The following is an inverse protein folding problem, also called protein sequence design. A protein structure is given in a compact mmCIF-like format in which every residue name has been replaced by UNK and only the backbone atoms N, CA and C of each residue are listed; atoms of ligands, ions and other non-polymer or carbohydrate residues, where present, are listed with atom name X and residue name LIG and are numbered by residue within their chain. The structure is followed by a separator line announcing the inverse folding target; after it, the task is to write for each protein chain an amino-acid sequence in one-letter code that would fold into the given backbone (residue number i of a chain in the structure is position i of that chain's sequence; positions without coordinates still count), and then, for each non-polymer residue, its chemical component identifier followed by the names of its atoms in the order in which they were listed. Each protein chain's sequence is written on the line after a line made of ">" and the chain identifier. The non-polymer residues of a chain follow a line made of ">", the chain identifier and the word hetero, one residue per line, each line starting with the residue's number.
data_IF_183653930439
#
_entry.id   IF_183653930439
#
_cell.length_a   1.000
_cell.length_b   1.000
_cell.length_c   1.000
_cell.angle_alpha   90.00
_cell.angle_beta   90.00
_cell.angle_gamma   90.00
#
_symmetry.space_group_name_H-M   'P 1'
#
loop_
_entity.id
_entity.type
_entity.pdbx_description
1 polymer ?
#
# COMPACT_ATOMS: atom_id res chain seq x y z
N UNK A 1 9.58 16.87 -2.40
CA UNK A 1 10.23 17.68 -1.51
C UNK A 1 10.21 17.77 0.08
N UNK A 2 10.72 17.31 0.44
CA UNK A 2 10.54 16.69 2.34
C UNK A 2 9.59 17.67 2.68
N UNK A 3 9.55 19.06 2.82
CA UNK A 3 9.00 19.74 3.70
C UNK A 3 7.46 19.73 3.04
N UNK A 4 6.97 19.99 1.61
CA UNK A 4 5.69 19.53 1.19
C UNK A 4 4.96 18.56 1.74
N UNK A 5 5.87 16.93 1.79
CA UNK A 5 5.97 15.49 2.31
C UNK A 5 4.94 15.87 3.56
N UNK A 6 5.93 16.59 4.68
CA UNK A 6 6.17 16.67 5.91
C UNK A 6 4.02 17.39 5.74
N UNK A 7 3.90 18.24 5.52
CA UNK A 7 2.65 18.95 4.97
C UNK A 7 1.83 18.10 4.82
N UNK A 8 1.54 17.21 3.94
CA UNK A 8 0.95 16.31 3.19
C UNK A 8 0.66 15.44 4.57
N UNK A 9 1.99 15.17 5.06
CA UNK A 9 1.83 13.83 5.88
C UNK A 9 1.41 14.24 7.39
N UNK A 10 0.94 15.45 7.86
CA UNK A 10 0.79 15.96 9.01
C UNK A 10 -1.19 16.29 8.96
N UNK A 11 -1.23 16.19 7.70
CA UNK A 11 -2.91 15.89 7.73
C UNK A 11 -3.35 14.76 8.32
N UNK A 12 -2.53 13.45 7.83
CA UNK A 12 -3.02 12.13 8.18
C UNK A 12 -2.96 11.63 9.70
N UNK A 13 -3.88 10.35 10.14
CA UNK A 13 -4.57 9.96 8.68
C UNK A 13 -6.03 10.63 8.93
N UNK A 14 -6.54 10.50 7.37
CA UNK A 14 -7.53 11.10 6.90
C UNK A 14 -8.39 10.22 6.42
N UNK A 15 -10.03 9.87 6.79
CA UNK A 15 -11.05 9.51 5.97
C UNK A 15 -10.22 9.69 4.34
N UNK A 16 -10.77 8.94 4.06
CA UNK A 16 -10.45 8.89 1.78
C UNK A 16 -11.64 9.97 1.54
N UNK A 17 -12.52 9.76 2.55
CA UNK A 17 -14.61 10.29 2.17
C UNK A 17 -14.07 12.02 1.91
N UNK A 18 -13.01 12.24 2.94
CA UNK A 18 -13.21 13.75 3.47
C UNK A 18 -11.74 14.89 2.58
N UNK A 19 -11.18 14.23 1.75
CA UNK A 19 -9.76 14.32 1.00
C UNK A 19 -10.13 14.63 -0.02
N UNK A 20 -9.70 16.71 -0.63
CA UNK A 20 -10.71 17.01 -1.77
C UNK A 20 -9.73 15.72 -2.71
N UNK A 21 -8.38 15.81 -2.65
CA UNK A 21 -7.89 14.89 -4.13
C UNK A 21 -7.94 13.68 -3.88
N UNK A 22 -8.46 13.06 -3.02
CA UNK A 22 -8.95 11.54 -3.11
C UNK A 22 -10.29 11.22 -3.60
N UNK A 23 -10.85 12.36 -3.95
CA UNK A 23 -12.30 12.54 -4.70
C UNK A 23 -12.42 11.35 -6.08
N UNK A 24 -11.75 11.40 -6.94
CA UNK A 24 -11.37 10.05 -7.98
C UNK A 24 -11.45 8.53 -7.09
N UNK A 25 -10.96 8.90 -5.86
CA UNK A 25 -11.14 7.00 -5.00
C UNK A 25 -12.54 6.96 -4.69
N UNK A 26 -13.78 8.02 -4.28
CA UNK A 26 -15.26 8.17 -4.33
C UNK A 26 -15.45 7.85 -5.30
N UNK A 27 -15.17 8.75 -6.02
CA UNK A 27 -16.54 8.73 -7.64
C UNK A 27 -16.37 7.38 -8.50
N UNK A 28 -15.32 7.13 -9.00
CA UNK A 28 -14.65 6.67 -9.88
C UNK A 28 -14.13 7.43 -11.30
N UNK A 29 -14.65 8.85 -10.43
CA UNK A 29 -14.50 9.47 -11.90
C UNK A 29 -13.40 10.65 -12.04
N UNK A 30 -12.43 10.61 -13.30
CA UNK A 30 -11.25 11.67 -13.36
C UNK A 30 -11.60 13.12 -12.78
N UNK A 31 -10.78 13.67 -11.87
CA UNK A 31 -10.96 14.93 -11.11
C UNK A 31 -9.74 15.46 -11.85
N UNK A 32 -10.41 17.00 -12.51
CA UNK A 32 -9.82 18.10 -12.83
C UNK A 32 -9.96 19.62 -12.58
N UNK A 33 -8.75 20.07 -12.04
CA UNK A 33 -8.57 21.39 -11.28
C UNK A 33 -7.91 21.74 -12.22
N UNK A 34 -8.88 23.25 -13.12
CA UNK A 34 -7.99 23.93 -13.64
C UNK A 34 -6.92 25.17 -13.28
N UNK A 35 -6.91 24.91 -11.58
CA UNK A 35 -6.26 26.08 -10.79
C UNK A 35 -6.59 26.47 -9.67
N UNK A 36 -5.68 25.38 -8.70
CA UNK A 36 -5.46 25.12 -7.06
C UNK A 36 -5.63 26.57 -6.17
N UNK A 37 -5.44 27.85 -7.13
CA UNK A 37 -5.79 28.86 -6.75
C UNK A 37 -7.38 29.48 -6.65
N UNK A 38 -7.95 28.92 -7.34
CA UNK A 38 -9.33 29.83 -7.61
C UNK A 38 -10.20 28.42 -7.66
N UNK A 39 -9.67 27.55 -7.05
CA UNK A 39 -11.35 26.26 -7.18
C UNK A 39 -11.67 26.43 -5.87
N UNK A 40 -13.00 26.20 -6.16
CA UNK A 40 -14.24 26.49 -4.75
C UNK A 40 -14.01 25.31 -4.50
N UNK A 41 -14.42 25.72 -2.82
CA UNK A 41 -14.01 24.22 -1.58
C UNK A 41 -13.09 23.65 -1.46
N UNK A 42 -11.38 23.99 -2.69
CA UNK A 42 -10.29 23.56 -1.78
C UNK A 42 -10.04 24.03 -0.46
N UNK A 43 -9.61 23.14 0.67
CA UNK A 43 -8.91 23.69 1.36
C UNK A 43 -7.61 24.46 1.55
N UNK A 44 -7.45 25.11 2.46
CA UNK A 44 -5.77 25.95 1.90
C UNK A 44 -4.96 24.69 2.50
N UNK A 45 -4.79 24.06 3.11
CA UNK A 45 -3.64 23.28 3.38
C UNK A 45 -3.19 22.63 2.06
N UNK A 46 -4.32 22.34 1.34
CA UNK A 46 -4.15 21.68 -0.55
C UNK A 46 -3.44 22.78 -1.23
N UNK A 47 -3.96 23.98 -1.67
CA UNK A 47 -3.57 25.29 -1.60
C UNK A 47 -2.10 25.11 -0.89
N UNK A 48 -1.28 24.98 -0.17
CA UNK A 48 -0.26 24.89 0.64
C UNK A 48 0.30 24.28 0.13
N UNK A 49 -0.02 22.96 0.23
CA UNK A 49 0.81 21.75 -0.70
C UNK A 49 0.83 21.98 -2.33
N UNK A 50 0.18 22.40 -2.79
CA UNK A 50 0.39 22.96 -4.09
C UNK A 50 1.26 23.77 -4.38
N UNK A 51 1.40 24.95 -3.72
CA UNK A 51 2.29 25.91 -3.94
C UNK A 51 3.71 25.48 -3.73
N UNK A 52 3.79 24.38 -2.40
CA UNK A 52 5.28 24.25 -1.81
C UNK A 52 5.76 23.13 -3.40
N UNK A 53 4.77 22.38 -3.79
CA UNK A 53 5.49 21.34 -5.37
C UNK A 53 4.94 22.34 -6.53
N UNK A 54 5.19 23.35 -6.59
CA UNK A 54 5.09 23.69 -7.77
C UNK A 54 4.01 23.80 -8.79
N UNK A 55 2.66 23.01 -8.23
CA UNK A 55 1.95 23.59 -9.51
C UNK A 55 1.30 24.25 -9.21
N UNK A 56 0.30 24.74 -10.37
CA UNK A 56 -0.98 25.29 -10.59
C UNK A 56 -2.33 24.42 -11.06
N UNK A 57 -2.09 23.74 -11.47
CA UNK A 57 -3.55 22.78 -11.95
C UNK A 57 -2.80 21.55 -12.07
N UNK A 58 -4.28 20.21 -11.91
CA UNK A 58 -4.13 19.19 -11.55
C UNK A 58 -5.32 18.28 -12.19
N UNK A 59 -4.80 16.99 -12.83
CA UNK A 59 -5.59 16.15 -13.15
C UNK A 59 -5.43 14.63 -12.51
N UNK A 60 -6.52 14.39 -11.61
CA UNK A 60 -6.64 12.66 -11.00
C UNK A 60 -7.26 11.81 -11.99
N UNK A 61 -6.59 10.52 -12.19
CA UNK A 61 -7.56 9.71 -12.81
C UNK A 61 -7.95 8.71 -11.92
N UNK A 62 -8.39 7.97 -11.74
CA UNK A 62 -8.58 6.87 -10.78
C UNK A 62 -8.25 5.03 -11.50
N UNK A 63 -7.48 4.66 -10.90
CA UNK A 63 -7.52 3.21 -11.72
C UNK A 63 -8.44 2.07 -11.09
N UNK A 64 -8.86 2.02 -11.93
CA UNK A 64 -10.13 0.81 -11.81
C UNK A 64 -10.05 0.13 -11.93
N UNK A 65 -10.48 -1.59 -10.86
CA UNK A 65 -10.36 -2.60 -11.54
C UNK A 65 -11.77 -3.73 -11.23
N UNK A 66 -11.93 -4.00 -11.74
CA UNK A 66 -13.78 -4.73 -11.38
C UNK A 66 -14.71 -3.78 -10.54
N UNK A 67 -14.61 -2.29 -11.05
CA UNK A 67 -15.67 -1.00 -10.64
C UNK A 67 -15.02 -0.70 -8.97
N UNK A 68 -13.83 -0.85 -8.45
CA UNK A 68 -13.26 -0.65 -7.69
C UNK A 68 -11.87 0.09 -7.86
N UNK A 69 -11.89 1.29 -7.16
CA UNK A 69 -10.50 2.24 -7.06
C UNK A 69 -9.33 1.58 -6.60
N UNK A 70 -8.78 1.10 -7.17
CA UNK A 70 -7.15 0.77 -6.98
C UNK A 70 -6.10 1.61 -6.18
N UNK A 71 -6.28 2.90 -6.91
CA UNK A 71 -5.70 3.85 -6.90
C UNK A 71 -5.63 5.23 -7.56
N UNK A 72 -4.83 6.28 -7.63
CA UNK A 72 -4.83 7.16 -8.17
C UNK A 72 -3.93 7.94 -8.92
N UNK A 73 -3.68 7.73 -10.11
CA UNK A 73 -2.51 8.55 -10.63
C UNK A 73 -3.19 10.13 -10.99
N UNK A 74 -1.88 11.12 -11.05
CA UNK A 74 -2.24 12.12 -11.12
C UNK A 74 -1.05 13.23 -11.77
N UNK A 75 -1.64 14.04 -12.58
CA UNK A 75 -0.71 15.05 -13.58
C UNK A 75 -1.06 16.35 -13.06
N UNK A 76 0.37 16.86 -12.35
CA UNK A 76 0.33 18.30 -12.52
C UNK A 76 0.99 19.38 -13.23
N UNK A 77 0.87 20.61 -13.49
CA UNK A 77 1.69 21.73 -14.25
C UNK A 77 1.64 22.59 -13.26
N UNK A 78 2.85 23.41 -13.55
CA UNK A 78 3.11 24.87 -12.75
C UNK A 78 1.96 26.08 -13.19
N UNK A 79 1.17 26.27 -14.20
CA UNK A 79 0.55 26.54 -14.58
C UNK A 79 -1.02 26.65 -14.70
N UNK A 80 -1.74 27.39 -14.53
CA UNK A 80 -2.96 27.21 -14.59
C UNK A 80 -3.93 26.64 -15.95
N UNK A 81 -4.79 26.00 -15.99
CA UNK A 81 -5.69 26.17 -17.38
C UNK A 81 -5.64 24.35 -17.10
N UNK A 82 -7.12 24.66 -18.44
CA UNK A 82 -7.32 23.79 -18.40
C UNK A 82 -6.96 22.01 -18.97
N UNK A 83 -7.26 20.83 -19.24
CA UNK A 83 -6.71 19.81 -19.27
C UNK A 83 -7.71 19.35 -20.70
N UNK A 84 -6.93 19.64 -21.93
CA UNK A 84 -8.07 18.80 -23.26
C UNK A 84 -8.39 17.64 -22.85
N UNK A 85 -9.69 17.24 -23.74
CA UNK A 85 -9.92 15.78 -23.37
C UNK A 85 -8.67 14.90 -23.75
N UNK A 86 -7.86 14.91 -24.86
CA UNK A 86 -6.97 13.98 -25.52
C UNK A 86 -6.09 13.68 -24.35
N UNK A 87 -6.02 14.43 -23.16
CA UNK A 87 -4.91 14.05 -22.19
C UNK A 87 -5.63 13.70 -21.29
N UNK A 88 -7.06 13.77 -21.01
CA UNK A 88 -7.66 13.19 -20.22
C UNK A 88 -7.68 11.25 -21.02
N UNK A 89 -8.34 11.56 -21.84
CA UNK A 89 -8.11 9.95 -22.34
C UNK A 89 -6.68 9.64 -22.66
N UNK A 90 -5.89 9.89 -22.49
CA UNK A 90 -4.30 9.57 -22.33
C UNK A 90 -4.20 8.99 -21.24
N UNK A 91 -4.35 10.07 -20.37
CA UNK A 91 -4.00 9.78 -19.22
C UNK A 91 -4.96 8.29 -18.23
N UNK A 92 -5.97 8.01 -18.64
CA UNK A 92 -7.28 7.32 -18.61
C UNK A 92 -6.29 5.72 -19.26
N UNK A 93 -6.02 5.64 -20.40
CA UNK A 93 -5.28 4.51 -20.77
C UNK A 93 -4.12 4.69 -20.10
N UNK A 94 -3.13 5.09 -19.50
CA UNK A 94 -2.31 4.95 -18.78
C UNK A 94 -2.40 4.35 -17.25
N UNK A 95 -3.98 4.90 -16.68
CA UNK A 95 -3.96 4.12 -15.61
C UNK A 95 -4.97 3.08 -15.69
N UNK A 96 -5.40 2.60 -16.97
CA UNK A 96 -5.89 0.65 -17.60
C UNK A 96 -4.50 0.10 -16.87
N UNK A 97 -3.81 0.66 -17.84
CA UNK A 97 -2.45 0.18 -17.66
C UNK A 97 -1.31 -0.23 -16.31
N UNK A 98 -1.68 0.77 -15.54
CA UNK A 98 -1.29 0.82 -14.63
C UNK A 98 -1.93 -0.12 -13.48
N UNK A 99 -3.20 -0.27 -13.35
CA UNK A 99 -3.95 -1.37 -12.54
C UNK A 99 -3.29 -2.70 -13.15
N UNK A 100 -3.22 -3.22 -14.48
CA UNK A 100 -2.57 -4.22 -14.11
C UNK A 100 -1.38 -4.80 -14.14
N UNK A 101 -0.42 -3.67 -14.00
CA UNK A 101 1.00 -3.66 -13.71
C UNK A 101 1.35 -3.90 -12.06
N UNK A 102 -0.08 -3.22 -11.65
CA UNK A 102 0.08 -3.47 -10.50
C UNK A 102 -0.54 -4.59 -9.69
N UNK A 103 -1.72 -5.27 -10.13
CA UNK A 103 -2.25 -6.58 -9.85
C UNK A 103 -1.03 -7.16 -10.30
N UNK A 104 -0.71 -7.82 -11.52
CA UNK A 104 0.34 -8.70 -11.50
C UNK A 104 1.78 -8.66 -10.34
N UNK A 105 2.11 -7.23 -9.61
CA UNK A 105 3.26 -7.20 -8.95
C UNK A 105 2.29 -7.80 -7.37
N UNK A 106 1.15 -7.35 -7.38
CA UNK A 106 0.55 -7.97 -5.94
C UNK A 106 0.46 -9.62 -6.37
N UNK A 107 -0.02 -9.89 -7.23
CA UNK A 107 0.10 -11.87 -7.41
C UNK A 107 0.99 -12.46 -7.40
N UNK A 108 2.42 -11.37 -7.61
CA UNK A 108 3.44 -12.02 -7.96
C UNK A 108 3.82 -11.86 -6.35
N UNK A 109 3.63 -11.05 -5.26
CA UNK A 109 4.44 -11.33 -4.23
C UNK A 109 3.49 -11.96 -3.37
N UNK A 110 1.95 -12.38 -3.39
CA UNK A 110 1.56 -13.19 -3.01
C UNK A 110 1.88 -14.61 -3.26
N UNK A 111 1.84 -14.82 -4.42
CA UNK A 111 2.78 -16.53 -4.94
C UNK A 111 4.25 -16.54 -4.21
N UNK A 112 4.84 -15.54 -3.78
CA UNK A 112 6.23 -15.69 -3.09
C UNK A 112 6.11 -15.49 -1.60
N UNK A 113 5.29 -15.07 -1.54
CA UNK A 113 4.85 -15.37 0.66
C UNK A 113 4.45 -16.68 0.55
N UNK A 114 3.30 -16.99 -0.36
CA UNK A 114 2.76 -18.42 -0.31
C UNK A 114 3.96 -19.67 -0.54
N UNK A 115 4.57 -19.57 -1.16
CA UNK A 115 5.88 -20.18 -1.43
C UNK A 115 6.58 -20.16 -0.16
N UNK A 116 7.21 -19.47 0.11
CA UNK A 116 7.79 -19.08 1.44
C UNK A 116 7.46 -19.76 2.95
N UNK A 117 5.82 -19.99 2.40
CA UNK A 117 5.11 -20.01 3.73
C UNK A 117 5.11 -22.07 3.79
N UNK A 118 5.13 -22.20 2.30
CA UNK A 118 5.21 -23.80 1.93
C UNK A 118 6.65 -24.47 2.34
N UNK A 119 7.35 -23.88 2.27
CA UNK A 119 8.72 -24.12 2.38
C UNK A 119 9.13 -24.21 3.89
N UNK A 120 8.77 -23.01 4.41
CA UNK A 120 8.94 -23.18 5.94
C UNK A 120 7.96 -24.24 6.75
N UNK A 121 7.38 -24.49 5.96
CA UNK A 121 6.09 -25.56 6.86
C UNK A 121 6.64 -26.91 6.25
N UNK A 122 7.28 -27.11 5.09
CA UNK A 122 7.99 -28.51 4.64
C UNK A 122 9.09 -28.89 5.39
N UNK A 123 10.19 -27.35 5.41
CA UNK A 123 11.25 -27.61 6.67
C UNK A 123 11.25 -28.18 8.15
N UNK A 124 9.85 -27.62 8.66
CA UNK A 124 9.29 -28.15 9.77
C UNK A 124 8.79 -29.50 9.73
N UNK A 125 8.51 -30.43 8.72
CA UNK A 125 7.73 -31.14 8.38
C UNK A 125 8.93 -32.16 8.26
N UNK A 126 9.89 -32.26 7.96
CA UNK A 126 11.28 -32.20 7.77
C UNK A 126 12.06 -32.77 9.26
N UNK A 127 11.55 -31.90 10.09
CA UNK A 127 12.61 -31.68 11.18
C UNK A 127 12.08 -32.58 12.28
N UNK A 128 10.03 -32.60 11.92
CA UNK A 128 9.45 -33.62 12.54
C UNK A 128 9.94 -35.17 12.36
N UNK A 129 10.09 -35.50 11.10
CA UNK A 129 10.55 -36.95 10.42
C UNK A 129 10.94 -37.49 10.52
N UNK A 130 12.70 -36.65 11.14
CA UNK A 130 13.80 -36.43 11.73
C UNK A 130 14.23 -37.11 13.08
N UNK A 131 13.02 -36.34 13.48
CA UNK A 131 13.42 -36.14 15.02
C UNK A 131 11.51 -37.22 15.81
N UNK A 132 12.30 -38.01 15.62
CA UNK A 132 10.38 -38.58 15.98
C UNK A 132 10.45 -39.12 17.41
N UNK A 133 11.52 -39.02 18.35
CA UNK A 133 11.36 -39.01 19.88
C UNK A 133 11.74 -37.52 20.83
N UNK A 134 12.26 -36.78 19.53
CA UNK A 134 12.96 -35.44 20.22
C UNK A 134 12.09 -34.16 19.61
N UNK A 135 11.21 -33.67 20.53
CA UNK A 135 10.43 -32.57 20.44
C UNK A 135 10.98 -31.47 20.09
N UNK A 136 12.48 -31.33 20.59
CA UNK A 136 13.24 -29.93 20.87
C UNK A 136 13.76 -29.09 19.28
N UNK A 137 14.13 -29.80 18.21
CA UNK A 137 14.50 -29.54 17.08
C UNK A 137 13.42 -29.29 16.48
N UNK A 138 11.59 -29.65 16.52
CA UNK A 138 10.90 -28.87 15.85
C UNK A 138 10.24 -27.78 16.38
N UNK A 139 10.35 -27.50 17.44
CA UNK A 139 10.24 -26.26 18.41
C UNK A 139 11.40 -25.06 18.24
N UNK A 140 12.65 -25.52 18.13
CA UNK A 140 13.51 -24.56 17.37
C UNK A 140 13.17 -24.36 15.93
N UNK A 141 12.71 -25.26 15.62
CA UNK A 141 12.29 -24.95 13.81
C UNK A 141 11.37 -24.10 13.70
N UNK A 142 10.02 -24.10 14.12
CA UNK A 142 9.20 -23.48 14.35
C UNK A 142 9.48 -22.23 14.82
N UNK A 143 10.53 -22.02 15.88
CA UNK A 143 10.91 -20.38 16.35
C UNK A 143 11.75 -19.72 15.58
N UNK A 144 12.33 -20.17 14.86
CA UNK A 144 13.35 -19.69 13.57
C UNK A 144 12.71 -19.63 12.40
N UNK A 145 11.49 -20.12 11.97
CA UNK A 145 10.55 -19.79 11.03
C UNK A 145 9.77 -18.36 11.30
N UNK A 146 9.34 -18.70 12.51
CA UNK A 146 8.33 -17.35 12.83
C UNK A 146 9.20 -16.23 12.76
N UNK A 147 10.69 -15.58 13.29
CA UNK A 147 11.26 -15.15 13.67
C UNK A 147 11.36 -14.58 11.79
N UNK A 148 11.57 -15.64 11.22
CA UNK A 148 12.10 -15.20 9.57
C UNK A 148 11.03 -14.72 9.18
N UNK A 149 9.65 -15.68 8.81
CA UNK A 149 8.33 -14.68 8.52
C UNK A 149 7.94 -13.61 9.27
N UNK A 150 7.73 -13.24 9.69
CA UNK A 150 7.67 -12.20 10.71
C UNK A 150 8.29 -10.73 10.88
N UNK A 151 9.45 -11.14 10.08
CA UNK A 151 10.45 -10.15 10.25
C UNK A 151 10.51 -9.64 11.91
N UNK A 152 10.84 -10.62 12.79
CA UNK A 152 10.77 -10.50 14.52
C UNK A 152 12.21 -10.49 14.62
N UNK A 153 12.60 -9.94 15.83
CA UNK A 153 13.79 -9.63 16.50
C UNK A 153 13.82 -11.26 16.96
N UNK A 154 12.88 -11.92 17.71
CA UNK A 154 13.06 -12.82 18.36
C UNK A 154 11.81 -13.71 18.48
N UNK A 155 11.83 -14.87 18.66
CA UNK A 155 10.75 -16.11 18.81
C UNK A 155 10.95 -16.43 20.23
N UNK A 156 9.92 -17.09 20.84
CA UNK A 156 9.92 -17.92 21.87
C UNK A 156 8.60 -18.92 21.99
N UNK A 157 9.17 -20.34 22.01
CA UNK A 157 7.82 -21.57 22.30
C UNK A 157 7.52 -21.14 24.01
N UNK A 158 6.26 -21.19 24.22
CA UNK A 158 6.53 -21.20 25.65
C UNK A 158 5.45 -22.79 25.58
N UNK A 159 5.96 -23.91 26.73
CA UNK A 159 5.04 -25.10 26.60
C UNK A 159 4.13 -25.02 28.52
N UNK A 160 3.07 -25.26 28.44
CA UNK A 160 2.46 -25.73 29.56
C UNK A 160 2.41 -26.27 30.51
N UNK A 161 3.10 -26.63 31.69
CA UNK A 161 3.04 -27.45 33.04
C UNK A 161 2.36 -27.64 33.82
N UNK A 162 1.57 -27.81 33.71
CA UNK A 162 0.85 -27.61 35.02
C UNK A 162 0.05 -26.37 34.75
N UNK A 163 -0.23 -25.85 36.03
CA UNK A 163 -0.46 -24.35 35.82
C UNK A 163 0.87 -23.56 35.50
N UNK A 164 1.88 -23.96 35.57
CA UNK A 164 2.82 -22.72 35.07
C UNK A 164 3.01 -22.99 33.39
N UNK A 165 4.23 -21.90 33.02
CA UNK A 165 4.14 -22.30 31.40
C UNK A 165 6.00 -21.91 31.82
N UNK A 166 6.66 -22.88 31.00
CA UNK A 166 8.01 -22.56 30.65
C UNK A 166 8.61 -22.59 29.26
N UNK A 167 9.57 -21.57 28.98
CA UNK A 167 10.15 -21.56 27.73
C UNK A 167 10.94 -22.88 27.31
N UNK A 168 10.61 -23.45 26.55
CA UNK A 168 11.22 -24.48 25.40
C UNK A 168 11.95 -24.33 24.58
#
# INVERSE_FOLDING_TARGET
>A
DPEADAVLLSQGPLPVADHFLLAPARTGQPQVVADMETQPGLPEVSREVARRRGYRSLLGMPMLSNGVVSGIIAVTRSEAGDFLPRHVDLLRTFADQAVIATENVRLFNETKDALERQTATAEILKVIAQSPDDVQPVLDAIAGSARRLLDGHSASVWRRDGERTRMV
#
